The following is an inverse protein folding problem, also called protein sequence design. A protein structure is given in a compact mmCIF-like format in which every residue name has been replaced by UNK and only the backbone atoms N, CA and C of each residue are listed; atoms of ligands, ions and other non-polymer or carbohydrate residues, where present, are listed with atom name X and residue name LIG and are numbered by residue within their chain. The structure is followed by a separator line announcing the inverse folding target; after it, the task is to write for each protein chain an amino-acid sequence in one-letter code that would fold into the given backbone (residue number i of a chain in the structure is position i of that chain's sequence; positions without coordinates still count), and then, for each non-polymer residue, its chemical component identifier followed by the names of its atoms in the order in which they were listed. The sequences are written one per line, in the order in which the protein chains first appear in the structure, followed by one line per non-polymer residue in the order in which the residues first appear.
data_IF_025969730685
#
_entry.id   IF_025969730685
#
_cell.length_a   1.000
_cell.length_b   1.000
_cell.length_c   1.000
_cell.angle_alpha   90.00
_cell.angle_beta   90.00
_cell.angle_gamma   90.00
#
_symmetry.space_group_name_H-M   'P 1'
#
loop_
_entity.id
_entity.type
_entity.pdbx_description
1 polymer ?
#
# COMPACT_ATOMS: atom_id res chain seq x y z
N UNK A 1 -28.98 -12.76 2.35
CA UNK A 1 -27.99 -11.35 1.48
C UNK A 1 -28.31 -10.64 0.44
N UNK A 2 -28.42 -9.17 1.04
CA UNK A 2 -28.40 -8.53 -0.37
C UNK A 2 -27.36 -8.77 -1.65
N UNK A 3 -28.17 -8.65 -2.60
CA UNK A 3 -27.04 -8.77 -3.86
C UNK A 3 -26.09 -8.31 -3.69
N UNK A 4 -24.62 -8.25 -4.06
CA UNK A 4 -24.09 -7.22 -3.64
C UNK A 4 -24.23 -6.39 -4.81
N UNK A 5 -24.28 -4.94 -4.63
CA UNK A 5 -24.12 -4.46 -5.90
C UNK A 5 -22.65 -4.68 -6.84
N UNK A 6 -22.93 -4.57 -7.64
CA UNK A 6 -21.56 -4.50 -8.77
C UNK A 6 -20.32 -3.30 -8.45
N UNK A 7 -19.75 -3.52 -8.35
CA UNK A 7 -18.28 -2.43 -7.81
C UNK A 7 -18.27 -2.02 -6.35
N UNK A 8 -18.94 -2.80 -5.53
CA UNK A 8 -19.24 -2.22 -4.10
C UNK A 8 -18.96 -3.12 -3.44
N UNK A 9 -18.50 -2.45 -2.07
CA UNK A 9 -18.36 -3.73 -1.00
C UNK A 9 -19.27 -2.89 0.27
N UNK A 10 -20.24 -3.60 0.35
CA UNK A 10 -21.37 -3.36 1.19
C UNK A 10 -22.11 -1.52 0.71
N UNK A 11 -21.44 -0.58 0.98
CA UNK A 11 -22.28 0.70 0.58
C UNK A 11 -21.06 1.82 0.53
N UNK A 12 -19.57 1.07 0.02
CA UNK A 12 -18.13 2.02 -0.10
C UNK A 12 -18.18 1.50 -1.26
N UNK A 13 -17.14 2.22 -1.90
CA UNK A 13 -16.96 1.51 -3.47
C UNK A 13 -17.33 2.43 -4.65
N UNK A 14 -17.95 1.77 -5.84
CA UNK A 14 -18.60 2.47 -6.93
C UNK A 14 -17.74 3.02 -7.96
N UNK A 15 -17.81 3.59 -9.02
CA UNK A 15 -17.96 3.99 -9.93
C UNK A 15 -17.66 5.53 -10.68
N UNK A 16 -17.59 6.57 -9.35
CA UNK A 16 -17.54 7.61 -9.77
C UNK A 16 -16.63 8.57 -10.60
N UNK A 17 -16.30 8.81 -11.63
CA UNK A 17 -15.88 8.64 -13.13
C UNK A 17 -16.56 9.54 -13.22
N UNK A 18 -15.39 11.12 -14.11
CA UNK A 18 -16.06 11.45 -15.56
C UNK A 18 -16.41 10.62 -16.80
N UNK A 19 -17.42 11.15 -17.42
CA UNK A 19 -18.19 10.13 -18.89
C UNK A 19 -16.38 9.89 -19.83
N UNK A 20 -15.55 10.65 -19.79
CA UNK A 20 -14.55 11.13 -20.51
C UNK A 20 -13.57 9.49 -20.24
N UNK A 21 -13.51 9.36 -18.70
CA UNK A 21 -12.78 8.24 -18.65
C UNK A 21 -13.73 7.02 -18.38
N UNK A 22 -15.10 6.81 -18.50
CA UNK A 22 -15.91 5.72 -18.09
C UNK A 22 -15.37 4.35 -19.42
N UNK A 23 -15.27 5.03 -20.26
CA UNK A 23 -14.81 4.05 -21.20
C UNK A 23 -13.44 3.16 -20.92
N UNK A 24 -12.44 3.33 -20.51
CA UNK A 24 -10.93 3.55 -20.02
C UNK A 24 -11.47 2.32 -18.77
N UNK A 25 -12.01 2.38 -17.86
CA UNK A 25 -12.39 1.75 -16.67
C UNK A 25 -13.06 0.27 -17.21
N UNK A 26 -13.98 0.53 -18.44
CA UNK A 26 -15.19 -0.39 -18.47
C UNK A 26 -14.05 -1.32 -19.38
N UNK A 27 -13.19 -1.40 -20.22
CA UNK A 27 -12.16 -1.79 -20.78
C UNK A 27 -11.15 -2.70 -19.99
N UNK A 28 -10.81 -2.18 -19.06
CA UNK A 28 -9.82 -2.37 -18.02
C UNK A 28 -10.50 -3.58 -17.44
N UNK A 29 -11.95 -3.27 -16.85
CA UNK A 29 -12.80 -4.19 -16.45
C UNK A 29 -12.95 -5.99 -17.00
N UNK A 30 -13.24 -5.32 -17.79
CA UNK A 30 -13.63 -6.79 -18.79
C UNK A 30 -12.07 -7.31 -19.31
N UNK A 31 -10.86 -6.53 -19.63
CA UNK A 31 -9.78 -7.13 -19.89
C UNK A 31 -9.37 -7.88 -18.73
N UNK A 32 -9.63 -7.59 -17.19
CA UNK A 32 -9.11 -7.93 -16.50
C UNK A 32 -10.75 -9.20 -16.20
N UNK A 33 -11.54 -9.51 -16.31
CA UNK A 33 -12.08 -10.55 -16.47
C UNK A 33 -12.06 -11.18 -17.43
N UNK A 34 -11.58 -11.22 -18.12
CA UNK A 34 -11.27 -11.84 -19.50
C UNK A 34 -9.77 -12.58 -18.99
N UNK A 35 -8.74 -12.16 -18.11
CA UNK A 35 -7.23 -12.77 -18.08
C UNK A 35 -6.85 -12.95 -16.78
N UNK A 36 -7.74 -12.58 -15.82
CA UNK A 36 -7.48 -13.39 -14.09
C UNK A 36 -7.36 -14.43 -13.95
N UNK A 37 -7.87 -15.56 -14.76
CA UNK A 37 -8.09 -17.00 -14.83
C UNK A 37 -7.62 -17.53 -16.02
N UNK A 38 -6.87 -17.19 -16.92
CA UNK A 38 -6.27 -17.42 -18.46
C UNK A 38 -4.97 -18.05 -17.69
N UNK A 39 -5.06 -19.27 -18.04
CA UNK A 39 -4.09 -20.39 -17.76
C UNK A 39 -2.37 -19.20 -18.54
N UNK A 40 -2.22 -18.98 -19.15
CA UNK A 40 -1.55 -18.11 -19.99
C UNK A 40 -0.78 -16.77 -18.99
N UNK A 41 -2.18 -16.08 -18.89
CA UNK A 41 -1.63 -15.12 -18.00
C UNK A 41 -1.44 -15.19 -16.42
N UNK A 42 -1.91 -16.19 -15.90
CA UNK A 42 -1.34 -16.59 -14.70
C UNK A 42 0.14 -17.07 -14.65
N UNK A 43 0.19 -18.17 -15.68
CA UNK A 43 1.81 -18.80 -15.84
C UNK A 43 2.48 -17.80 -16.32
N UNK A 44 2.65 -16.88 -16.75
CA UNK A 44 3.35 -15.43 -16.95
C UNK A 44 3.53 -14.78 -15.64
N UNK A 45 2.62 -14.53 -15.25
CA UNK A 45 2.76 -13.82 -13.83
C UNK A 45 3.83 -14.24 -12.77
N UNK A 46 3.20 -15.94 -12.48
CA UNK A 46 3.45 -16.69 -11.55
C UNK A 46 5.40 -16.87 -11.64
N UNK A 47 5.36 -16.50 -13.09
CA UNK A 47 7.19 -16.91 -13.51
C UNK A 47 7.96 -15.69 -13.11
N UNK A 48 7.12 -14.17 -13.44
CA UNK A 48 7.50 -13.31 -12.69
C UNK A 48 7.62 -12.90 -11.38
N UNK A 49 6.92 -13.67 -11.24
CA UNK A 49 7.11 -13.07 -9.49
C UNK A 49 8.35 -14.33 -9.03
N UNK A 50 8.33 -15.42 -9.21
CA UNK A 50 9.55 -16.33 -8.97
C UNK A 50 10.42 -16.13 -9.22
N UNK A 51 11.17 -15.95 -10.87
CA UNK A 51 12.17 -15.62 -11.22
C UNK A 51 12.46 -14.12 -11.34
N UNK A 52 11.46 -13.27 -11.00
CA UNK A 52 11.99 -11.67 -11.17
C UNK A 52 11.83 -10.90 -9.99
N UNK A 53 10.49 -11.31 -9.04
CA UNK A 53 10.73 -10.55 -8.34
C UNK A 53 11.43 -11.38 -6.47
N UNK A 54 11.27 -12.95 -7.10
CA UNK A 54 12.30 -13.57 -5.90
C UNK A 54 11.23 -14.15 -4.55
N UNK A 55 9.85 -13.92 -5.24
CA UNK A 55 9.09 -14.65 -4.09
C UNK A 55 8.79 -16.38 -4.46
N UNK A 56 8.53 -16.87 -3.57
CA UNK A 56 7.64 -16.49 -2.38
C UNK A 56 8.40 -15.34 -1.59
N UNK A 57 7.76 -14.71 -0.88
CA UNK A 57 8.44 -13.80 0.73
C UNK A 57 8.10 -14.77 1.74
N UNK A 58 9.54 -14.30 2.88
CA UNK A 58 9.08 -15.89 3.77
C UNK A 58 8.98 -15.11 5.14
N UNK A 59 7.46 -16.03 6.14
CA UNK A 59 7.84 -14.94 7.46
C UNK A 59 9.33 -15.57 7.81
N UNK A 60 9.15 -14.71 9.11
CA UNK A 60 10.70 -14.14 9.50
C UNK A 60 10.43 -14.42 11.11
N UNK A 61 10.76 -15.26 11.70
CA UNK A 61 10.71 -15.36 13.29
C UNK A 61 11.31 -14.28 13.92
N UNK A 62 10.49 -13.40 14.58
CA UNK A 62 11.00 -11.85 15.13
C UNK A 62 11.62 -12.45 16.43
N UNK A 63 12.43 -13.34 16.85
CA UNK A 63 13.23 -14.31 17.76
C UNK A 63 13.69 -13.32 19.20
N UNK A 64 14.00 -12.28 18.78
CA UNK A 64 14.70 -11.22 19.47
C UNK A 64 13.55 -9.84 20.49
N UNK A 65 13.20 -10.16 18.95
CA UNK A 65 11.71 -9.31 19.55
C UNK A 65 10.67 -9.71 20.43
N UNK A 66 10.30 -10.81 20.01
CA UNK A 66 9.61 -11.85 20.78
C UNK A 66 9.68 -12.24 22.63
N UNK A 67 11.44 -12.11 22.78
CA UNK A 67 11.78 -12.66 23.77
C UNK A 67 11.72 -11.06 24.53
N UNK A 68 12.06 -10.05 24.08
CA UNK A 68 12.02 -8.51 24.83
C UNK A 68 10.40 -8.38 24.76
N UNK A 69 9.53 -8.42 24.11
CA UNK A 69 8.19 -8.11 24.70
C UNK A 69 7.64 -8.93 25.25
N UNK A 70 7.98 -10.20 25.58
CA UNK A 70 7.68 -11.49 26.23
C UNK A 70 6.31 -11.73 26.39
N UNK A 71 6.13 -11.66 25.40
CA UNK A 71 4.17 -11.79 25.20
C UNK A 71 3.88 -12.66 23.79
N UNK A 72 3.14 -12.53 22.71
CA UNK A 72 2.87 -12.99 21.72
C UNK A 72 4.36 -13.37 20.69
N UNK A 73 4.06 -14.66 20.23
CA UNK A 73 5.27 -14.26 19.11
C UNK A 73 5.16 -13.99 18.05
N UNK A 74 5.97 -12.76 17.35
CA UNK A 74 6.05 -11.92 16.39
C UNK A 74 6.39 -13.13 15.08
N UNK A 75 6.05 -12.59 13.62
CA UNK A 75 6.57 -12.77 12.41
C UNK A 75 6.46 -11.73 11.84
N UNK A 76 7.42 -11.33 10.95
CA UNK A 76 7.68 -10.67 10.06
C UNK A 76 7.41 -11.11 8.49
N UNK A 77 6.32 -10.65 7.75
CA UNK A 77 6.27 -11.06 6.60
C UNK A 77 7.13 -10.21 5.60
N UNK A 78 7.84 -10.76 4.67
CA UNK A 78 9.13 -9.74 4.37
C UNK A 78 9.01 -9.60 3.09
N UNK A 79 7.93 -8.68 2.64
CA UNK A 79 7.87 -8.12 1.26
C UNK A 79 9.07 -6.84 1.19
N UNK A 80 9.49 -6.74 2.29
CA UNK A 80 10.92 -5.70 1.89
C UNK A 80 12.21 -6.28 1.05
N UNK A 81 12.64 -7.66 1.48
CA UNK A 81 13.38 -8.82 0.22
C UNK A 81 12.74 -8.57 -0.87
N UNK A 82 11.87 -8.36 -1.61
CA UNK A 82 11.48 -8.17 -3.13
C UNK A 82 11.91 -7.18 -3.76
N UNK A 83 12.21 -7.60 -4.75
CA UNK A 83 12.75 -6.74 -5.75
C UNK A 83 12.14 -5.28 -6.03
N UNK A 84 13.33 -3.90 -6.14
CA UNK A 84 12.48 -3.10 -5.75
C UNK A 84 12.43 -2.70 -4.09
N UNK A 85 12.70 -3.63 -3.30
CA UNK A 85 12.82 -3.56 -1.81
C UNK A 85 10.80 -3.48 -1.42
N UNK A 86 9.85 -3.50 -1.83
CA UNK A 86 8.99 -3.36 -1.58
C UNK A 86 7.57 -4.44 -1.97
N UNK A 87 6.06 -4.15 -1.30
CA UNK A 87 5.22 -5.20 -1.44
C UNK A 87 4.51 -4.69 -3.45
N UNK A 88 4.97 -3.42 -3.82
CA UNK A 88 4.54 -2.97 -4.55
C UNK A 88 4.34 -3.43 -5.71
N UNK A 89 5.47 -4.05 -6.18
CA UNK A 89 5.83 -4.85 -7.40
C UNK A 89 4.96 -5.99 -7.63
N UNK A 90 4.19 -6.49 -6.77
CA UNK A 90 3.05 -7.69 -6.87
C UNK A 90 2.23 -7.19 -7.46
N UNK A 91 1.49 -5.67 -7.64
CA UNK A 91 0.22 -5.19 -7.98
C UNK A 91 1.01 -4.98 -9.31
N UNK A 92 2.18 -4.30 -9.48
CA UNK A 92 2.16 -3.71 -10.67
C UNK A 92 2.55 -4.56 -11.65
N UNK A 93 3.29 -5.89 -11.50
CA UNK A 93 3.43 -6.76 -12.36
C UNK A 93 2.43 -6.77 -12.86
N UNK A 94 1.08 -7.42 -12.52
CA UNK A 94 -0.24 -7.88 -12.64
C UNK A 94 -0.80 -6.39 -13.46
N UNK A 95 -0.90 -5.68 -13.69
CA UNK A 95 -1.72 -4.27 -13.86
C UNK A 95 -0.34 -4.13 -15.35
N UNK A 96 0.51 -4.49 -15.49
CA UNK A 96 1.59 -4.38 -16.51
C UNK A 96 1.25 -5.41 -17.50
N UNK A 97 1.23 -6.35 -17.26
CA UNK A 97 0.65 -7.77 -17.71
C UNK A 97 -0.63 -7.55 -18.61
N UNK A 98 -1.51 -7.08 -17.88
CA UNK A 98 -3.14 -6.90 -18.01
C UNK A 98 -2.93 -5.41 -19.36
N UNK A 99 -1.79 -4.52 -19.19
CA UNK A 99 -2.05 -3.56 -20.33
C UNK A 99 -1.39 -4.02 -21.43
N UNK A 100 -0.52 -4.72 -21.34
CA UNK A 100 0.18 -5.61 -22.08
C UNK A 100 -0.94 -6.52 -23.24
N UNK A 101 -1.91 -7.05 -22.59
CA UNK A 101 -2.84 -7.85 -22.85
C UNK A 101 -3.73 -6.75 -23.58
N UNK A 102 -4.14 -5.71 -23.33
CA UNK A 102 -5.32 -4.46 -23.59
C UNK A 102 -4.33 -3.73 -24.85
N UNK A 103 -3.11 -4.00 -25.24
CA UNK A 103 -2.05 -3.58 -26.27
C UNK A 103 -2.11 -2.03 -26.44
N UNK A 104 -1.83 -1.91 -24.81
CA UNK A 104 -1.27 -0.48 -24.52
C UNK A 104 0.22 -0.39 -23.99
N UNK A 105 0.69 0.39 -24.91
CA UNK A 105 2.15 1.12 -25.51
C UNK A 105 2.84 1.93 -24.49
N UNK A 106 2.08 2.87 -23.58
CA UNK A 106 2.21 3.36 -22.62
C UNK A 106 2.06 3.23 -21.17
N UNK A 107 2.63 3.19 -20.07
CA UNK A 107 2.01 3.28 -18.42
C UNK A 107 2.30 4.70 -18.00
N UNK A 108 1.32 4.97 -17.06
CA UNK A 108 1.70 6.50 -16.09
C UNK A 108 1.50 5.83 -14.51
N UNK A 109 1.48 6.71 -13.53
CA UNK A 109 1.68 6.13 -12.45
C UNK A 109 1.56 7.29 -11.50
N UNK A 110 1.00 7.65 -10.14
CA UNK A 110 1.20 8.08 -9.24
C UNK A 110 2.07 7.71 -8.57
N UNK A 111 2.98 8.39 -7.55
CA UNK A 111 3.50 8.07 -6.38
C UNK A 111 3.81 9.41 -5.14
N UNK A 112 4.01 8.88 -4.12
CA UNK A 112 4.34 10.06 -2.86
C UNK A 112 6.26 9.37 -2.43
N UNK A 113 6.00 8.03 -1.62
CA UNK A 113 7.45 7.92 -1.22
C UNK A 113 8.31 7.41 -2.19
N UNK A 114 7.90 7.18 -3.66
CA UNK A 114 8.45 6.98 -4.91
C UNK A 114 8.36 5.68 -4.99
N UNK A 115 8.06 4.08 -4.17
CA UNK A 115 8.68 3.04 -4.48
C UNK A 115 7.28 2.57 -5.20
N UNK A 116 6.21 3.23 -5.31
CA UNK A 116 5.25 2.66 -6.45
C UNK A 116 5.70 3.32 -7.99
N UNK A 117 6.29 4.26 -7.97
CA UNK A 117 6.94 4.72 -9.26
C UNK A 117 7.51 4.04 -9.71
N UNK A 118 8.94 3.77 -8.54
CA UNK A 118 10.07 3.13 -9.00
C UNK A 118 9.73 1.43 -9.41
N UNK A 119 8.83 0.78 -8.66
CA UNK A 119 8.51 -0.82 -9.21
C UNK A 119 7.83 -0.31 -10.69
N UNK A 120 6.76 0.44 -10.76
CA UNK A 120 6.22 0.79 -12.10
C UNK A 120 7.33 0.69 -13.67
N UNK A 121 8.12 2.07 -12.53
CA UNK A 121 10.00 2.09 -13.80
C UNK A 121 10.28 0.80 -14.17
N UNK A 122 10.75 -0.01 -13.34
CA UNK A 122 10.90 -1.28 -13.36
C UNK A 122 10.34 -2.19 -14.34
N UNK A 123 9.06 -2.14 -14.01
CA UNK A 123 8.34 -3.64 -14.73
C UNK A 123 8.26 -2.66 -16.21
N UNK A 124 7.97 -1.51 -16.57
CA UNK A 124 8.26 -0.35 -17.69
C UNK A 124 9.29 -0.85 -18.75
N UNK A 125 10.58 -0.92 -18.29
CA UNK A 125 11.80 -1.40 -18.55
C UNK A 125 12.19 -2.49 -18.80
N UNK A 126 12.00 -3.63 -18.25
CA UNK A 126 11.62 -4.56 -18.52
C UNK A 126 10.61 -5.16 -19.50
N UNK A 127 9.60 -4.54 -19.82
CA UNK A 127 8.55 -4.82 -21.06
C UNK A 127 8.86 -3.94 -21.95
N UNK A 128 9.47 -3.00 -22.12
CA UNK A 128 9.63 -2.01 -23.04
C UNK A 128 8.74 -0.89 -23.51
N UNK A 129 8.03 -0.75 -22.42
CA UNK A 129 6.90 -0.08 -22.35
C UNK A 129 7.17 1.63 -21.85
N UNK A 130 6.92 2.58 -22.83
CA UNK A 130 7.04 3.88 -21.73
C UNK A 130 6.27 3.91 -20.52
N UNK A 131 6.82 5.01 -19.97
CA UNK A 131 6.63 5.39 -18.55
C UNK A 131 6.79 6.60 -18.05
N UNK A 132 5.69 7.39 -17.60
CA UNK A 132 5.85 8.63 -17.03
C UNK A 132 4.98 8.82 -16.05
N UNK A 133 5.93 9.11 -14.72
CA UNK A 133 5.42 9.27 -13.23
C UNK A 133 4.93 10.80 -12.84
N UNK A 134 4.08 10.64 -11.66
CA UNK A 134 3.61 12.10 -11.42
C UNK A 134 4.04 11.79 -10.14
N UNK A 135 4.63 13.00 -9.22
CA UNK A 135 5.03 12.89 -8.13
C UNK A 135 4.86 14.15 -7.45
N UNK A 136 4.29 14.84 -6.00
CA UNK A 136 4.22 15.78 -5.99
C UNK A 136 5.65 16.39 -5.41
N UNK A 137 6.19 17.63 -5.79
CA UNK A 137 7.04 18.47 -5.76
C UNK A 137 7.80 18.53 -4.50
N UNK A 138 7.06 18.43 -3.44
CA UNK A 138 7.78 18.46 -1.77
C UNK A 138 7.99 16.97 -2.13
N UNK A 139 7.21 15.44 -2.43
CA UNK A 139 7.92 14.35 -2.39
C UNK A 139 8.92 14.15 -2.93
N UNK A 140 9.20 15.07 -4.69
CA UNK A 140 10.58 15.12 -5.25
C UNK A 140 11.33 14.99 -4.68
N UNK A 141 11.32 16.17 -3.28
CA UNK A 141 12.73 16.67 -3.07
C UNK A 141 12.86 15.77 -1.44
N UNK A 142 11.83 14.97 -1.12
CA UNK A 142 12.11 14.27 0.26
C UNK A 142 12.77 13.08 -0.28
N UNK A 143 12.18 12.36 -1.65
CA UNK A 143 12.62 11.18 -2.24
C UNK A 143 13.73 11.57 -3.35
N UNK A 144 14.29 12.28 -3.20
CA UNK A 144 15.61 12.09 -4.73
C UNK A 144 16.12 10.95 -5.10
N UNK A 145 16.24 10.14 -4.36
CA UNK A 145 17.59 9.04 -4.84
C UNK A 145 16.11 7.90 -5.40
N UNK A 146 14.60 8.13 -5.30
CA UNK A 146 13.91 7.40 -5.91
C UNK A 146 13.15 7.92 -7.38
N UNK A 147 13.23 9.41 -7.55
CA UNK A 147 13.45 10.17 -8.25
C UNK A 147 14.50 9.75 -9.85
N UNK A 148 15.78 10.03 -9.18
CA UNK A 148 16.74 9.51 -9.74
C UNK A 148 16.81 8.09 -10.05
N UNK A 149 16.37 6.71 -9.57
CA UNK A 149 16.11 5.42 -9.53
C UNK A 149 15.36 5.15 -11.03
N UNK A 150 13.95 6.10 -10.91
CA UNK A 150 13.06 5.95 -11.98
C UNK A 150 13.57 6.55 -13.58
N UNK A 151 14.18 7.76 -12.79
CA UNK A 151 14.81 8.05 -14.68
C UNK A 151 16.00 7.33 -15.28
N UNK A 152 17.14 6.86 -13.95
CA UNK A 152 17.49 5.48 -14.25
C UNK A 152 16.82 4.46 -15.60
N UNK A 153 16.12 4.16 -15.10
CA UNK A 153 15.36 3.29 -15.72
C UNK A 153 14.19 3.90 -17.02
N UNK A 154 14.40 4.95 -17.77
CA UNK A 154 13.84 5.27 -18.63
C UNK A 154 12.77 6.13 -18.46
N UNK A 155 12.34 6.19 -17.21
CA UNK A 155 11.30 6.77 -17.02
C UNK A 155 11.13 8.41 -16.67
N UNK A 156 10.08 9.04 -17.23
CA UNK A 156 9.96 10.44 -17.26
C UNK A 156 9.11 11.17 -16.08
N UNK A 157 10.07 11.71 -15.25
CA UNK A 157 8.90 12.34 -13.76
C UNK A 157 8.43 13.06 -13.63
N UNK A 158 7.56 13.90 -13.57
CA UNK A 158 6.66 15.16 -13.38
C UNK A 158 6.21 15.19 -12.47
N UNK A 159 7.00 16.51 -11.75
CA UNK A 159 6.49 17.17 -10.29
C UNK A 159 5.60 17.77 -10.57
N UNK A 160 4.85 17.47 -9.52
CA UNK A 160 3.26 18.09 -9.55
C UNK A 160 3.44 19.67 -8.58
N UNK A 161 3.00 20.59 -8.75
CA UNK A 161 3.46 21.80 -8.27
C UNK A 161 1.94 21.82 -7.65
N UNK A 162 0.73 21.09 -7.89
CA UNK A 162 -0.99 22.36 -7.21
C UNK A 162 -1.08 21.31 -5.96
N UNK A 163 -1.97 22.28 -5.63
CA UNK A 163 -2.14 21.80 -4.14
C UNK A 163 -1.44 21.33 -2.83
N UNK A 164 -1.30 20.73 -2.36
CA UNK A 164 -0.67 20.68 -1.39
C UNK A 164 0.96 20.07 -2.00
N UNK A 165 1.25 19.77 -3.31
CA UNK A 165 2.37 19.18 -3.88
C UNK A 165 2.62 17.90 -3.26
N UNK A 166 1.69 17.20 -3.09
CA UNK A 166 1.54 15.80 -2.24
C UNK A 166 1.40 14.37 -3.49
N UNK A 167 1.44 13.15 -2.49
CA UNK A 167 0.67 12.57 -3.21
C UNK A 167 -1.15 12.52 -3.81
N UNK A 168 -1.66 13.24 -3.06
CA UNK A 168 -3.33 13.29 -3.36
C UNK A 168 -2.80 14.21 -4.79
N UNK A 169 -2.09 15.44 -4.91
CA UNK A 169 -2.19 16.09 -6.58
C UNK A 169 -1.65 15.24 -7.99
N UNK A 170 -0.32 14.57 -7.30
CA UNK A 170 -0.29 13.88 -8.30
C UNK A 170 -0.69 12.27 -8.91
N UNK A 171 -1.70 11.83 -7.65
CA UNK A 171 -3.12 10.64 -8.54
C UNK A 171 -3.73 12.02 -9.01
N UNK A 172 -4.19 13.29 -8.76
CA UNK A 172 -5.37 14.11 -9.72
C UNK A 172 -4.69 14.42 -10.93
N UNK A 173 -3.13 14.81 -10.79
CA UNK A 173 -2.73 14.79 -12.10
C UNK A 173 -2.63 13.75 -13.27
N UNK A 174 -2.45 12.43 -12.81
CA UNK A 174 -2.01 10.78 -13.36
C UNK A 174 -3.44 10.53 -14.15
N UNK A 175 -4.63 11.06 -13.53
CA UNK A 175 -6.32 11.02 -13.90
C UNK A 175 -6.29 11.77 -15.05
N UNK A 176 -5.47 12.86 -14.74
CA UNK A 176 -5.76 13.99 -16.16
C UNK A 176 -5.32 14.02 -17.22
N UNK A 177 -4.29 13.48 -17.09
CA UNK A 177 -3.04 12.59 -18.19
C UNK A 177 -3.54 12.07 -18.78
N UNK A 178 -4.25 10.34 -18.05
CA UNK A 178 -5.15 9.44 -18.55
C UNK A 178 -6.14 10.00 -19.28
N UNK A 179 -6.89 10.87 -18.81
CA UNK A 179 -7.98 11.60 -19.58
C UNK A 179 -7.79 11.97 -21.01
N UNK A 180 -6.00 12.36 -21.56
CA UNK A 180 -5.75 12.74 -22.55
C UNK A 180 -5.60 12.01 -23.93
N UNK A 181 -5.06 10.33 -23.26
CA UNK A 181 -4.64 9.46 -24.08
C UNK A 181 -4.78 8.20 -23.35
N UNK A 182 -6.35 7.95 -23.25
CA UNK A 182 -6.68 6.26 -22.48
C UNK A 182 -6.16 5.37 -23.63
N UNK A 183 -6.39 5.85 -24.82
CA UNK A 183 -6.37 4.78 -25.79
C UNK A 183 -4.78 3.82 -26.39
N UNK A 184 -3.71 4.71 -25.94
CA UNK A 184 -2.68 3.64 -25.87
C UNK A 184 -2.07 3.62 -24.35
N UNK A 185 -2.52 4.11 -23.17
CA UNK A 185 -1.95 4.24 -22.14
C UNK A 185 -2.94 3.65 -20.92
N UNK A 186 -2.59 2.73 -20.39
CA UNK A 186 -2.51 2.06 -18.85
C UNK A 186 -2.41 3.15 -17.68
N UNK A 187 -3.20 3.61 -17.18
CA UNK A 187 -2.93 3.94 -15.87
C UNK A 187 -2.56 2.97 -14.32
N UNK A 188 -1.54 2.74 -13.99
CA UNK A 188 -1.09 1.74 -12.72
C UNK A 188 -1.06 2.47 -11.72
N UNK A 189 -2.23 2.17 -11.31
CA UNK A 189 -2.82 2.56 -9.69
C UNK A 189 -2.16 1.87 -8.78
N UNK A 190 -1.34 2.45 -7.66
CA UNK A 190 -0.66 2.12 -6.62
C UNK A 190 -1.24 1.69 -5.27
N UNK A 191 -2.50 1.54 -5.23
CA UNK A 191 -3.33 0.99 -4.08
C UNK A 191 -4.52 0.60 -4.21
N UNK A 192 -5.39 0.27 -3.11
CA UNK A 192 -7.02 -0.59 -3.24
C UNK A 192 -7.31 0.77 -3.08
N UNK A 193 -8.01 1.82 -4.23
CA UNK A 193 -8.44 3.12 -4.08
C UNK A 193 -8.65 3.56 -5.56
N UNK A 194 -9.03 4.35 -5.49
CA UNK A 194 -10.11 4.50 -6.70
C UNK A 194 -11.28 3.81 -7.76
N UNK A 195 -11.80 3.98 -8.60
CA UNK A 195 -12.79 3.97 -9.20
C UNK A 195 -12.85 2.17 -9.62
N UNK A 196 -13.83 1.49 -8.95
CA UNK A 196 -14.33 0.25 -9.67
C UNK A 196 -13.08 -0.07 -11.11
N UNK A 197 -12.92 -1.03 -11.61
CA UNK A 197 -11.88 -1.99 -11.03
C UNK A 197 -10.86 -2.15 -10.11
N UNK A 198 -10.31 -0.82 -10.09
CA UNK A 198 -9.06 -0.50 -9.28
C UNK A 198 -8.63 -1.21 -8.17
N UNK A 199 -9.84 -0.92 -6.65
CA UNK A 199 -9.81 -1.49 -5.90
C UNK A 199 -9.54 -3.02 -5.88
N UNK A 200 -10.27 -3.69 -6.75
CA UNK A 200 -10.56 -5.17 -6.71
C UNK A 200 -9.04 -6.22 -7.03
N UNK A 201 -8.50 -5.43 -8.50
CA UNK A 201 -7.82 -5.69 -9.42
C UNK A 201 -6.30 -5.52 -8.37
N UNK A 202 -6.13 -4.53 -7.19
CA UNK A 202 -4.93 -4.51 -6.56
C UNK A 202 -4.92 -5.30 -5.74
N UNK A 203 -6.22 -5.47 -4.76
CA UNK A 203 -6.53 -6.50 -3.75
C UNK A 203 -5.90 -7.96 -4.35
N UNK A 204 -6.26 -8.29 -5.86
CA UNK A 204 -6.43 -9.71 -6.24
C UNK A 204 -4.84 -9.83 -6.70
N UNK A 205 -4.25 -8.65 -7.34
CA UNK A 205 -2.49 -8.89 -7.22
C UNK A 205 -2.07 -8.94 -5.98
N UNK A 206 -2.36 -8.42 -4.79
CA UNK A 206 -1.78 -7.77 -3.63
C UNK A 206 -1.54 -9.31 -2.34
N UNK A 207 -2.75 -9.92 -2.82
CA UNK A 207 -3.55 -11.28 -2.12
C UNK A 207 -2.28 -12.18 -1.75
N UNK A 208 -1.69 -12.16 -2.71
CA UNK A 208 0.01 -13.30 -3.03
C UNK A 208 -0.19 -13.28 -1.20
N UNK A 209 0.50 -11.77 -0.89
CA UNK A 209 0.84 -11.61 0.53
C UNK A 209 0.68 -12.67 1.68
N UNK A 210 -0.70 -12.63 1.94
CA UNK A 210 -1.75 -13.29 2.54
C UNK A 210 -1.81 -14.67 2.13
N UNK A 211 -2.21 -15.23 1.00
CA UNK A 211 -2.33 -16.79 1.01
C UNK A 211 -0.65 -17.20 0.96
N UNK A 212 0.53 -16.52 0.83
CA UNK A 212 1.43 -17.18 1.23
C UNK A 212 2.29 -17.12 2.82
N UNK A 213 1.74 -16.25 3.61
CA UNK A 213 1.92 -15.65 4.84
C UNK A 213 1.06 -17.07 5.71
N UNK A 214 -0.61 -17.23 5.10
CA UNK A 214 -1.51 -18.45 5.91
C UNK A 214 -0.66 -19.28 5.57
N UNK A 215 -0.27 -19.89 4.27
CA UNK A 215 0.09 -21.23 4.03
C UNK A 215 1.63 -21.68 4.98
N UNK A 216 2.65 -20.65 5.33
CA UNK A 216 3.99 -20.57 5.95
C UNK A 216 3.27 -20.73 7.54
N UNK A 217 2.67 -20.01 7.70
CA UNK A 217 2.44 -19.96 9.46
C UNK A 217 1.96 -21.34 10.01
N UNK A 218 1.11 -22.02 8.83
CA UNK A 218 0.14 -23.33 9.36
C UNK A 218 1.55 -24.15 9.36
N UNK A 219 2.43 -24.17 8.39
CA UNK A 219 4.02 -24.48 8.53
C UNK A 219 4.79 -24.89 9.40
N UNK A 220 4.90 -23.66 9.72
CA UNK A 220 5.63 -23.12 11.05
C UNK A 220 4.90 -23.47 12.51
N UNK A 221 3.78 -23.03 12.59
CA UNK A 221 3.39 -23.28 14.14
C UNK A 221 1.85 -24.14 14.19
N UNK A 222 1.32 -24.73 12.91
CA UNK A 222 0.75 -25.53 13.10
C UNK A 222 -1.38 -25.36 13.58
N UNK A 223 -1.38 -23.89 13.09
CA UNK A 223 -2.34 -23.17 13.42
C UNK A 223 -2.27 -21.41 13.19
N UNK A 224 -3.96 -20.71 12.76
CA UNK A 224 -3.67 -19.52 12.35
C UNK A 224 -2.77 -18.60 13.28
N UNK A 225 -2.48 -17.27 12.88
CA UNK A 225 -1.95 -16.50 13.89
C UNK A 225 -3.28 -16.08 14.97
N UNK A 226 -3.52 -15.05 15.88
CA UNK A 226 -4.18 -14.71 16.42
C UNK A 226 -4.51 -13.06 15.71
N UNK A 227 -3.58 -12.77 15.34
CA UNK A 227 -3.35 -10.83 14.88
C UNK A 227 -2.32 -10.88 13.19
N UNK A 228 -3.26 -10.61 12.22
CA UNK A 228 -2.26 -10.04 11.40
C UNK A 228 -2.45 -8.30 11.62
N UNK A 229 -1.21 -7.40 10.99
CA UNK A 229 -1.21 -6.61 11.08
C UNK A 229 -0.42 -5.61 9.85
N UNK A 230 -1.11 -4.91 9.51
CA UNK A 230 -0.40 -3.83 8.42
C UNK A 230 -0.49 -1.98 8.88
N UNK A 231 0.34 -1.27 8.20
CA UNK A 231 0.22 -0.23 8.10
C UNK A 231 -0.64 0.02 6.96
N UNK A 232 -1.42 1.51 6.98
CA UNK A 232 -2.70 1.53 6.12
C UNK A 232 -1.92 3.60 5.59
N UNK A 233 -2.06 3.24 4.17
CA UNK A 233 -2.56 4.73 3.72
C UNK A 233 -4.21 4.69 2.50
N UNK A 234 -3.56 4.52 1.77
CA UNK A 234 -4.47 3.94 0.47
C UNK A 234 -5.07 1.99 0.86
N UNK A 235 -3.71 1.77 1.68
CA UNK A 235 -3.98 0.35 2.00
C UNK A 235 -3.48 -0.85 1.30
N UNK A 236 -3.23 -0.83 0.34
CA UNK A 236 -3.01 -1.92 -0.54
C UNK A 236 -2.06 -3.71 -0.05
N UNK A 237 -0.92 -3.02 1.13
CA UNK A 237 -0.09 -3.92 1.72
C UNK A 237 -1.32 -4.71 2.35
N UNK A 238 -1.90 -3.61 3.32
CA UNK A 238 -2.99 -3.99 4.92
C UNK A 238 -4.12 -5.00 3.58
N UNK A 239 -4.86 -4.63 2.93
CA UNK A 239 -5.59 -5.75 1.89
C UNK A 239 -4.86 -6.85 1.46
N UNK A 240 -3.53 -6.43 0.94
CA UNK A 240 -2.84 -8.15 0.58
C UNK A 240 -2.30 -8.91 1.54
N UNK A 241 -2.36 -8.27 3.02
CA UNK A 241 -2.24 -9.11 4.11
C UNK A 241 -3.71 -9.33 4.70
N UNK A 242 -4.08 -9.30 4.67
CA UNK A 242 -5.62 -9.28 5.10
C UNK A 242 -6.70 -10.32 4.64
N UNK A 243 -6.52 -10.05 3.35
CA UNK A 243 -7.58 -10.93 2.36
C UNK A 243 -8.12 -12.66 2.47
N UNK A 244 -6.68 -13.42 2.68
CA UNK A 244 -7.36 -14.81 2.49
C UNK A 244 -7.37 -14.91 4.42
N UNK A 245 -7.56 -13.91 5.44
CA UNK A 245 -7.95 -13.93 6.66
C UNK A 245 -9.21 -13.49 7.09
N UNK A 246 -9.72 -12.77 5.95
CA UNK A 246 -11.37 -12.20 5.81
C UNK A 246 -12.35 -12.79 6.87
N UNK A 247 -12.16 -14.34 6.28
CA UNK A 247 -13.31 -15.37 6.25
C UNK A 247 -12.95 -16.08 7.84
N UNK A 248 -11.52 -15.78 8.27
CA UNK A 248 -10.75 -16.40 9.74
C UNK A 248 -11.49 -15.19 10.97
N UNK A 249 -12.87 -15.46 11.57
CA UNK A 249 -13.14 -14.60 12.43
C UNK A 249 -12.16 -14.95 13.70
N UNK A 250 -11.75 -15.76 13.75
CA UNK A 250 -10.56 -15.29 15.09
C UNK A 250 -9.18 -15.00 15.21
N UNK A 251 -9.15 -14.64 13.61
CA UNK A 251 -8.01 -13.74 13.58
C UNK A 251 -8.40 -12.37 13.46
N UNK A 252 -7.86 -11.73 14.04
CA UNK A 252 -7.92 -9.88 14.31
C UNK A 252 -7.22 -9.52 13.07
N UNK A 253 -7.84 -8.75 12.21
CA UNK A 253 -7.44 -7.49 10.95
C UNK A 253 -7.35 -5.87 11.65
N UNK A 254 -5.77 -5.97 11.64
CA UNK A 254 -5.61 -4.41 12.64
C UNK A 254 -4.37 -3.78 11.45
N UNK A 255 -5.44 -2.56 11.18
CA UNK A 255 -4.64 -1.57 10.00
C UNK A 255 -4.07 -0.71 11.13
N UNK A 256 -2.57 0.15 10.82
CA UNK A 256 -2.08 0.74 11.51
C UNK A 256 -2.26 2.42 10.38
N UNK A 257 -3.15 3.07 10.93
CA UNK A 257 -2.86 4.73 10.23
C UNK A 257 -1.64 5.59 11.21
N UNK A 258 -1.57 6.59 9.84
CA UNK A 258 -0.48 7.87 10.33
C UNK A 258 -1.11 8.44 11.06
N UNK A 259 -0.97 8.81 12.55
CA UNK A 259 -1.65 9.99 13.45
C UNK A 259 -0.76 11.10 13.30
N UNK A 260 0.37 10.99 12.91
CA UNK A 260 1.22 12.17 12.12
C UNK A 260 1.75 12.76 14.11
N UNK A 261 1.14 14.12 13.94
CA UNK A 261 1.93 14.84 15.41
C UNK A 261 0.69 14.63 16.32
N UNK A 262 0.13 13.38 16.14
CA UNK A 262 -1.52 13.26 17.22
C UNK A 262 -2.44 13.98 16.32
N UNK A 263 -3.49 12.72 16.54
CA UNK A 263 -5.05 12.55 16.20
C UNK A 263 -5.66 13.84 16.76
N UNK A 264 -5.58 14.57 17.51
CA UNK A 264 -5.95 15.60 18.04
C UNK A 264 -5.69 17.08 17.16
N UNK A 265 -5.07 16.78 16.38
CA UNK A 265 -3.79 18.07 15.67
C UNK A 265 -4.82 17.65 14.69
N UNK A 266 -4.31 19.20 13.51
CA UNK A 266 -4.51 18.81 12.15
C UNK A 266 -3.44 18.04 11.36
N UNK A 267 -2.40 17.94 11.83
CA UNK A 267 -1.18 17.32 10.89
C UNK A 267 -1.59 15.66 11.48
N UNK A 268 -2.30 14.76 10.58
CA UNK A 268 -2.39 13.56 10.76
C UNK A 268 -3.12 13.01 9.15
N UNK A 269 -2.94 11.59 9.32
CA UNK A 269 -3.89 11.22 7.90
C UNK A 269 -4.13 9.65 8.67
N UNK A 270 -4.91 9.99 9.63
CA UNK A 270 -5.48 8.80 10.27
C UNK A 270 -7.43 9.09 9.59
N UNK A 271 -7.41 7.90 8.81
CA UNK A 271 -8.67 8.58 7.86
C UNK A 271 -10.09 7.74 8.57
N UNK A 272 -9.84 7.05 9.04
CA UNK A 272 -10.73 5.83 9.71
C UNK A 272 -11.19 6.89 11.22
N UNK A 273 -9.75 6.72 11.60
CA UNK A 273 -9.90 7.00 13.37
C UNK A 273 -10.97 8.68 13.01
N UNK A 274 -10.51 9.83 12.14
CA UNK A 274 -11.10 10.82 12.20
C UNK A 274 -11.74 11.77 10.71
N UNK A 275 -11.45 10.37 9.66
CA UNK A 275 -12.46 11.08 8.71
C UNK A 275 -14.17 10.80 8.49
N UNK A 276 -14.83 10.98 7.87
CA UNK A 276 -16.35 11.24 7.07
C UNK A 276 -16.48 10.64 6.07
N UNK A 277 -17.93 9.87 5.51
CA UNK A 277 -17.51 8.95 4.73
C UNK A 277 -18.05 10.23 3.40
N UNK A 278 -17.03 10.13 2.38
CA UNK A 278 -17.59 11.05 1.18
C UNK A 278 -17.16 9.87 -0.34
N UNK A 279 -17.01 11.14 -1.36
CA UNK A 279 -16.29 10.54 -2.58
C UNK A 279 -15.11 11.48 -2.93
N UNK A 280 -13.98 10.29 -3.86
CA UNK A 280 -13.23 11.37 -4.35
C UNK A 280 -11.86 9.95 -4.83
N UNK A 281 -11.78 10.72 -5.76
CA UNK A 281 -10.82 9.79 -6.65
C UNK A 281 -11.65 9.13 -7.55
N UNK A 282 -12.77 8.82 -7.40
CA UNK A 282 -13.57 7.85 -7.93
C UNK A 282 -14.41 6.93 -7.25
N UNK A 283 -14.17 7.15 -6.03
CA UNK A 283 -14.56 5.80 -4.81
C UNK A 283 -15.30 6.53 -3.84
N UNK A 284 -16.82 6.07 -3.09
CA UNK A 284 -17.04 5.89 -2.11
C UNK A 284 -16.16 5.20 -0.91
N UNK A 285 -15.69 6.25 0.01
CA UNK A 285 -14.96 5.75 1.26
C UNK A 285 -14.95 6.58 2.04
N UNK A 286 -14.01 6.40 3.07
CA UNK A 286 -14.11 7.46 4.27
C UNK A 286 -12.40 8.30 4.00
N UNK A 287 -12.58 9.39 4.45
CA UNK A 287 -11.96 10.86 3.88
C UNK A 287 -11.31 11.49 4.90
N UNK A 288 -10.62 12.83 4.95
CA UNK A 288 -10.33 13.67 6.02
C UNK A 288 -10.75 14.50 5.22
N UNK A 289 -11.72 15.18 5.37
CA UNK A 289 -12.50 16.07 4.83
C UNK A 289 -13.23 16.73 5.65
N UNK A 290 -13.47 18.39 5.40
CA UNK A 290 -14.62 19.51 6.26
C UNK A 290 -15.98 18.97 6.06
N UNK A 291 -16.39 19.80 6.88
CA UNK A 291 -17.98 20.11 7.07
C UNK A 291 -18.60 20.11 5.94
N UNK A 292 -17.92 20.67 4.91
CA UNK A 292 -18.01 20.91 3.69
C UNK A 292 -18.17 19.99 2.63
N UNK A 293 -17.17 19.06 2.65
CA UNK A 293 -16.66 17.46 1.98
C UNK A 293 -15.41 17.60 1.65
N UNK A 294 -14.79 18.81 1.58
CA UNK A 294 -13.41 19.75 1.16
C UNK A 294 -12.63 18.30 1.54
N UNK A 295 -11.44 17.68 0.48
CA UNK A 295 -10.80 17.31 1.05
C UNK A 295 -9.38 17.97 2.20
N UNK A 296 -9.09 18.34 3.60
CA UNK A 296 -9.04 18.24 4.15
C UNK A 296 -7.03 17.86 3.61
N UNK A 297 -6.00 18.96 4.36
CA UNK A 297 -4.60 18.61 4.32
C UNK A 297 -4.48 17.20 5.38
N UNK A 298 -3.67 16.34 4.73
CA UNK A 298 -3.07 15.37 5.60
C UNK A 298 -1.57 15.55 5.57
N UNK A 299 -1.12 14.72 7.28
CA UNK A 299 0.55 14.75 7.31
C UNK A 299 0.89 13.67 8.39
N UNK A 300 1.80 12.97 7.53
CA UNK A 300 2.75 12.26 8.15
C UNK A 300 3.91 12.21 7.81
N UNK A 301 5.43 11.68 8.50
CA UNK A 301 6.50 11.65 8.84
C UNK A 301 6.96 10.66 7.23
N UNK A 302 6.10 9.99 7.16
CA UNK A 302 5.67 8.69 5.97
C UNK A 302 4.81 9.35 4.67
N UNK A 303 5.68 9.94 3.71
CA UNK A 303 4.98 9.81 2.43
C UNK A 303 4.47 8.72 1.47
N UNK A 304 4.32 7.59 2.17
CA UNK A 304 3.48 6.54 1.54
C UNK A 304 2.48 6.17 2.51
N UNK A 305 1.79 6.84 3.64
CA UNK A 305 1.15 7.19 4.37
C UNK A 305 0.38 8.45 4.07
N UNK A 306 0.64 9.38 3.37
CA UNK A 306 0.68 10.91 3.59
C UNK A 306 -0.85 10.75 2.65
N UNK A 307 -1.66 10.15 2.80
CA UNK A 307 -2.85 10.41 1.54
C UNK A 307 -4.51 10.50 2.57
N UNK A 308 -5.61 11.74 2.27
CA UNK A 308 -6.51 11.76 2.53
C UNK A 308 -7.56 10.70 2.48
N UNK A 309 -7.22 9.70 2.23
CA UNK A 309 -8.66 8.09 2.11
C UNK A 309 -7.87 6.67 2.24
N UNK A 310 -8.87 6.33 2.71
CA UNK A 310 -8.57 4.68 2.50
C UNK A 310 -9.44 3.72 1.35
N UNK A 311 -9.17 2.83 1.15
CA UNK A 311 -9.64 2.17 0.09
C UNK A 311 -10.83 1.61 0.29
N UNK A 312 -12.08 1.35 -0.25
CA UNK A 312 -12.81 1.34 -0.06
C UNK A 312 -13.75 -0.15 0.59
N UNK A 313 -12.79 -1.03 0.56
CA UNK A 313 -13.21 -2.49 1.29
C UNK A 313 -12.45 -2.41 2.74
N UNK A 314 -11.41 -1.66 2.92
CA UNK A 314 -11.13 -1.34 4.12
C UNK A 314 -12.16 -0.42 5.26
N UNK A 315 -12.78 0.42 4.57
CA UNK A 315 -14.73 1.01 4.64
C UNK A 315 -15.30 0.16 5.26
N UNK A 316 -15.00 -0.84 4.00
CA UNK A 316 -16.01 -2.06 4.77
C UNK A 316 -16.17 -2.44 5.46
N UNK A 317 -14.80 -3.24 5.50
CA UNK A 317 -14.36 -4.06 6.94
C UNK A 317 -14.45 -3.15 8.09
N UNK A 318 -14.34 -2.10 8.49
CA UNK A 318 -14.06 -1.45 9.58
C UNK A 318 -15.58 -1.23 9.75
N UNK A 319 -16.54 -0.68 9.14
CA UNK A 319 -17.75 -0.73 9.02
C UNK A 319 -18.82 -2.01 9.18
N UNK A 320 -18.43 -2.75 9.23
CA UNK A 320 -18.56 -4.81 9.44
C UNK A 320 -18.36 -5.00 11.01
N UNK A 321 -17.30 -4.17 11.24
CA UNK A 321 -16.79 -4.57 12.54
C UNK A 321 -15.43 -6.05 12.38
N UNK A 322 -15.42 -6.04 10.90
CA UNK A 322 -14.72 -7.25 10.70
C UNK A 322 -12.90 -7.06 10.81
N UNK A 323 -12.21 -5.20 10.47
CA UNK A 323 -11.26 -5.11 10.81
C UNK A 323 -11.49 -3.88 12.01
N UNK A 324 -9.98 -3.45 12.64
CA UNK A 324 -9.80 -2.41 13.86
C UNK A 324 -8.66 -2.04 12.73
N UNK A 325 -8.82 -0.24 12.99
CA UNK A 325 -7.69 0.61 12.34
C UNK A 325 -7.37 1.32 13.76
N UNK A 326 -6.10 1.74 14.01
CA UNK A 326 -5.31 1.99 15.27
C UNK A 326 -4.41 3.23 14.39
N UNK A 327 -4.51 4.69 15.36
CA UNK A 327 -3.28 5.67 14.99
C UNK A 327 -2.18 5.17 15.57
N UNK A 328 -1.53 5.70 15.14
CA UNK A 328 0.49 5.64 15.32
C UNK A 328 1.25 6.80 15.30
N UNK A 329 1.29 7.41 16.14
CA UNK A 329 2.23 8.64 15.97
C UNK A 329 3.37 8.76 14.86
N UNK A 330 3.82 9.72 14.68
CA UNK A 330 5.09 9.89 14.35
C UNK A 330 6.56 9.36 15.07
N UNK A 331 6.20 9.83 16.52
CA UNK A 331 7.47 9.82 17.68
C UNK A 331 7.22 7.97 17.50
N UNK A 332 6.46 7.26 17.39
CA UNK A 332 6.14 5.90 18.12
C UNK A 332 6.32 5.00 16.57
N UNK A 333 5.90 5.39 15.88
CA UNK A 333 6.84 4.74 14.71
C UNK A 333 8.18 5.03 14.16
N UNK A 334 9.13 6.26 14.61
CA UNK A 334 10.62 6.34 14.44
C UNK A 334 11.18 5.46 15.07
N UNK A 335 10.43 5.24 16.96
CA UNK A 335 10.77 4.88 17.78
C UNK A 335 10.79 3.26 18.00
N UNK A 336 10.00 2.80 16.64
CA UNK A 336 9.45 1.31 16.45
C UNK A 336 10.76 1.20 15.06
N UNK A 337 10.74 1.96 14.29
CA UNK A 337 11.95 1.94 12.56
C UNK A 337 13.58 1.55 13.84
N UNK A 338 13.83 2.49 15.06
CA UNK A 338 14.86 2.06 15.18
C UNK A 338 14.92 0.83 16.49
N UNK A 339 13.56 0.67 16.90
CA UNK A 339 13.42 -0.34 17.86
C UNK A 339 14.08 -1.78 16.62
N UNK A 340 12.89 -1.94 15.89
CA UNK A 340 13.20 -3.46 14.86
C UNK A 340 14.92 -3.21 14.32
N UNK A 341 15.69 -2.37 13.78
CA UNK A 341 16.90 -2.16 13.53
C UNK A 341 17.79 -2.56 14.10
N UNK A 342 17.62 -2.65 16.21
CA UNK A 342 18.94 -2.69 16.47
C UNK A 342 18.66 -3.64 17.25
N UNK A 343 17.49 -4.56 16.99
CA UNK A 343 17.44 -5.61 17.68
C UNK A 343 16.88 -7.04 16.40
N UNK A 344 16.78 -6.84 15.50
CA UNK A 344 16.75 -7.77 14.45
C UNK A 344 17.84 -7.48 13.46
N UNK A 345 18.18 -6.10 13.76
CA UNK A 345 18.97 -6.05 12.31
C UNK A 345 18.43 -5.63 11.36
N UNK A 346 16.95 -5.18 10.90
CA UNK A 346 15.85 -4.90 9.94
C UNK A 346 15.95 -3.70 9.68
N UNK A 347 16.27 -3.14 8.93
CA UNK A 347 15.96 -1.68 9.13
C UNK A 347 14.92 -1.33 7.58
N UNK A 348 13.14 -1.41 8.72
CA UNK A 348 12.04 -1.18 7.54
C UNK A 348 11.79 0.09 7.22
N UNK A 349 10.95 0.08 6.44
CA UNK A 349 10.21 1.06 5.42
C UNK A 349 8.93 2.23 6.73
N UNK A 350 9.52 3.11 6.80
CA UNK A 350 8.88 3.94 7.86
C UNK A 350 7.58 4.28 7.94
N UNK A 351 6.89 3.55 6.89
CA UNK A 351 5.51 3.21 6.64
C UNK A 351 5.53 1.78 7.73
N UNK A 352 6.34 0.90 7.13
CA UNK A 352 5.60 -0.42 8.22
C UNK A 352 5.99 -0.15 9.79
N UNK A 353 6.84 0.46 9.99
CA UNK A 353 7.15 1.01 11.39
C UNK A 353 5.47 1.00 11.80
N UNK A 354 4.79 1.73 11.63
CA UNK A 354 3.57 2.45 12.06
C UNK A 354 2.75 0.61 12.47
N UNK A 355 3.31 -0.54 11.79
CA UNK A 355 2.52 -1.70 12.47
C UNK A 355 3.42 -2.43 13.28
N UNK A 356 4.89 -2.11 13.59
CA UNK A 356 5.74 -2.42 14.37
C UNK A 356 5.71 -2.13 16.13
N UNK A 357 5.16 -0.39 15.62
CA UNK A 357 4.83 0.05 16.74
C UNK A 357 3.40 -0.33 17.48
N UNK A 358 3.20 -0.53 16.96
CA UNK A 358 1.30 -1.04 17.60
C UNK A 358 1.49 -2.41 18.50
N UNK A 359 2.78 -3.48 17.56
CA UNK A 359 2.75 -4.58 17.97
C UNK A 359 3.35 -4.31 19.61
N UNK A 360 4.65 -3.76 19.23
CA UNK A 360 5.46 -3.25 20.42
C UNK A 360 4.21 -2.89 21.99
N UNK A 361 2.86 -2.67 21.82
CA UNK A 361 1.97 -1.99 22.68
C UNK A 361 0.90 -3.04 23.07
N UNK A 362 0.85 -4.35 21.91
CA UNK A 362 -0.39 -5.25 22.27
C UNK A 362 0.53 -6.59 22.78
N UNK A 363 1.48 -6.95 21.99
CA UNK A 363 2.24 -8.27 22.39
C UNK A 363 2.65 -8.25 23.73
N UNK A 364 3.24 -7.56 24.66
CA UNK A 364 3.50 -8.11 25.59
C UNK A 364 1.81 -8.43 27.07
N UNK A 365 0.92 -7.77 26.59
CA UNK A 365 -0.64 -8.02 26.96
C UNK A 365 -1.31 -9.54 26.22
N UNK A 366 -0.44 -10.18 25.50
CA UNK A 366 -1.23 -11.61 24.97
C UNK A 366 -0.46 -12.62 25.63
N UNK A 367 -1.03 -13.48 25.20
CA UNK A 367 -0.49 -14.95 25.36
C UNK A 367 0.83 -15.50 24.70
N UNK A 368 1.93 -15.93 25.46
CA UNK A 368 2.74 -16.35 24.76
C UNK A 368 2.32 -17.57 23.43
N UNK A 369 1.14 -18.33 23.66
CA UNK A 369 0.74 -18.88 22.73
C UNK A 369 0.18 -18.04 21.51
N UNK A 370 -0.32 -16.66 21.46
CA UNK A 370 -0.48 -16.32 20.46
C UNK A 370 0.50 -15.67 19.66
N UNK A 371 -0.14 -15.75 18.54
CA UNK A 371 1.00 -15.35 16.98
C UNK A 371 0.34 -13.79 16.58
N UNK A 372 1.32 -13.07 16.01
CA UNK A 372 1.09 -11.92 15.38
C UNK A 372 1.86 -11.55 13.91
N UNK A 373 1.69 -11.68 13.02
CA UNK A 373 2.24 -11.63 11.47
C UNK A 373 2.33 -9.94 11.40
N UNK A 374 3.46 -9.05 11.25
CA UNK A 374 3.57 -8.05 10.91
C UNK A 374 3.89 -8.01 9.09
N UNK A 375 2.96 -7.23 8.40
CA UNK A 375 3.19 -7.10 6.90
C UNK A 375 4.31 -5.94 7.21
N UNK A 376 5.97 -6.64 6.95
CA UNK A 376 7.45 -5.48 6.32
C UNK A 376 7.10 -4.95 5.24
N UNK A 377 6.44 -4.11 4.49
CA UNK A 377 6.05 -3.82 3.17
C UNK A 377 6.93 -3.35 2.48
N UNK A 378 8.08 -2.89 2.99
CA UNK A 378 8.86 -2.02 2.70
C UNK A 378 10.74 -2.12 3.06
N UNK A 379 11.82 -1.89 2.70
CA UNK A 379 12.95 -1.33 3.47
C UNK A 379 13.11 -0.02 3.46
N UNK A 380 14.41 0.01 4.57
CA UNK A 380 14.34 1.97 4.86
C UNK A 380 15.41 2.26 4.69
N UNK A 381 16.12 1.51 3.75
CA UNK A 381 17.03 2.35 2.72
C UNK A 381 16.85 3.80 2.21
N UNK A 382 15.61 3.91 2.30
CA UNK A 382 15.14 5.37 1.27
C UNK A 382 15.09 6.37 2.82
N UNK A 383 14.65 5.56 3.68
CA UNK A 383 14.07 6.50 4.85
C UNK A 383 15.43 7.36 5.99
N UNK A 384 16.28 6.62 5.48
CA UNK A 384 17.65 6.26 6.68
C UNK A 384 18.04 8.46 6.52
N UNK A 385 18.06 9.13 5.95
CA UNK A 385 18.28 10.10 6.29
C UNK A 385 17.66 10.85 6.50
N UNK A 386 15.91 10.53 6.35
CA UNK A 386 14.58 11.52 6.79
C UNK A 386 14.31 11.18 8.46
N UNK A 387 15.37 10.01 8.70
CA UNK A 387 15.10 9.51 10.26
C UNK A 387 16.51 10.25 11.22
N UNK A 388 17.46 10.41 10.36
CA UNK A 388 18.79 10.48 10.93
C UNK A 388 18.15 12.10 10.99
N UNK A 389 17.64 13.15 10.24
CA UNK A 389 17.06 14.76 10.26
C UNK A 389 16.40 14.95 11.26
N UNK A 390 15.07 13.57 11.89
CA UNK A 390 13.63 14.12 12.75
C UNK A 390 14.53 13.51 13.89
N UNK A 391 15.42 13.01 14.24
CA UNK A 391 16.79 12.77 15.44
C UNK A 391 17.80 13.56 15.62
N UNK A 392 17.56 14.77 14.73
CA UNK A 392 18.58 15.83 14.40
C UNK A 392 20.21 15.22 14.39
N UNK A 393 19.95 14.33 13.67
CA UNK A 393 21.70 13.68 13.48
C UNK A 393 22.13 14.44 11.99
N UNK A 394 23.27 15.39 12.17
CA UNK A 394 23.74 15.51 10.23
C UNK A 394 24.88 14.49 10.06
N UNK A 395 24.15 14.05 9.04
CA UNK A 395 24.73 12.56 7.97
C UNK A 395 26.19 13.24 7.37
N UNK A 396 26.28 14.74 7.68
CA UNK A 396 27.46 15.38 7.13
C UNK A 396 28.91 15.69 7.97
N UNK A 397 28.88 15.25 9.17
CA UNK A 397 29.91 15.49 10.42
C UNK A 397 29.98 13.94 10.74
#
# INVERSE_FOLDING_TARGET
MSEQRHGYFGSFGGQFMPETLMNAVIELEEAYNKYKDDPDFVRELEDLHKKYTGRPSLLYYAERMTKDLGGAKIYLKREDLNHTGSHKLNNVIGQMLLAKRMGKTRVIAETGAGQHGVATATIAALMGMDCEVYMGAEDCERQALNVYRMQLLGTKVHAVTSGTSTLKDAVSEAMREWTNRMSDTHYVLGSVMGAHPFPMIVRDFQSIISREAREQILEAEGKLPTAVMACVGGGSNAMGMFYHFIEDEGVRLIGCEAAGRGIDTEEHAATIAKGSVGIFHGMKSYFCQDEDGQIAPVYSISAGLDYPGIGPEHAYLYASGRAEYVPVTDDEAVDAFEYLSRLEGIIPAIESAHAVAHARKIAPTMSKDDIIIICLSGRGDKDVAAMAKYRGVDLHE
#
